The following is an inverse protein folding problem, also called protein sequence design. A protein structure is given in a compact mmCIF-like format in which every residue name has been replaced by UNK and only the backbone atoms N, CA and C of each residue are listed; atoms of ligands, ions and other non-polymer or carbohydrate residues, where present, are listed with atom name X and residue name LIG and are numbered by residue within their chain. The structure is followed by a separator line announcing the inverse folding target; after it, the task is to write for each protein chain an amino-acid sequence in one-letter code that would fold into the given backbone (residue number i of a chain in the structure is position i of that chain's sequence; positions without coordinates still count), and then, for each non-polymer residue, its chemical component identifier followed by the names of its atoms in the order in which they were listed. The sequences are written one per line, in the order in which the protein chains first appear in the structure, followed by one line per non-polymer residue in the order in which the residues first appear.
data_IF_967350980354
#
_entry.id   IF_967350980354
#
_cell.length_a   1.000
_cell.length_b   1.000
_cell.length_c   1.000
_cell.angle_alpha   90.00
_cell.angle_beta   90.00
_cell.angle_gamma   90.00
#
_symmetry.space_group_name_H-M   'P 1'
#
loop_
_entity.id
_entity.type
_entity.pdbx_description
1 polymer ?
#
# COMPACT_ATOMS: atom_id res chain seq x y z
N UNK A 1 -67.93 -22.19 -16.98
CA UNK A 1 -66.40 -21.30 -17.13
C UNK A 1 -66.11 -21.78 -15.70
N UNK A 2 -64.11 -21.94 -15.79
CA UNK A 2 -63.77 -22.53 -15.18
C UNK A 2 -62.24 -21.75 -15.45
N UNK A 3 -61.33 -20.45 -15.52
CA UNK A 3 -60.19 -20.07 -15.70
C UNK A 3 -59.60 -20.67 -14.99
N UNK A 4 -58.31 -21.29 -15.47
CA UNK A 4 -56.84 -21.59 -15.61
C UNK A 4 -55.87 -20.42 -15.28
N UNK A 5 -55.46 -19.98 -14.30
CA UNK A 5 -54.65 -19.16 -14.21
C UNK A 5 -53.02 -19.45 -14.04
N UNK A 6 -51.86 -19.31 -15.38
CA UNK A 6 -51.42 -19.72 -15.08
C UNK A 6 -50.03 -18.58 -14.34
N UNK A 7 -49.58 -19.68 -13.27
CA UNK A 7 -48.16 -18.99 -12.21
C UNK A 7 -46.58 -18.94 -13.05
N UNK A 8 -46.36 -17.92 -13.68
CA UNK A 8 -45.15 -17.52 -13.91
C UNK A 8 -44.46 -17.57 -12.99
N UNK A 9 -43.63 -18.59 -12.52
CA UNK A 9 -42.20 -18.58 -11.60
C UNK A 9 -40.96 -18.23 -12.09
N UNK A 10 -40.84 -16.68 -11.79
CA UNK A 10 -39.55 -16.38 -12.32
C UNK A 10 -38.39 -16.65 -11.10
N UNK A 11 -37.61 -17.48 -11.99
CA UNK A 11 -36.29 -17.74 -11.10
C UNK A 11 -35.27 -16.46 -11.36
N UNK A 12 -35.22 -15.88 -10.39
CA UNK A 12 -34.45 -14.45 -10.66
C UNK A 12 -33.06 -14.86 -10.33
N UNK A 13 -32.38 -14.95 -11.81
CA UNK A 13 -31.05 -15.35 -11.78
C UNK A 13 -30.60 -14.24 -10.59
N UNK A 14 -29.07 -14.83 -9.85
CA UNK A 14 -28.39 -14.04 -8.78
C UNK A 14 -27.34 -14.18 -9.89
N UNK A 15 -27.12 -13.14 -10.46
CA UNK A 15 -25.84 -12.73 -11.18
C UNK A 15 -24.54 -12.82 -10.25
N UNK A 16 -23.90 -14.02 -10.09
CA UNK A 16 -23.22 -13.84 -9.43
C UNK A 16 -21.64 -12.74 -10.16
N UNK A 17 -21.67 -11.64 -9.47
CA UNK A 17 -20.11 -10.59 -10.12
C UNK A 17 -18.58 -11.61 -10.06
N UNK A 18 -18.21 -11.75 -11.34
CA UNK A 18 -17.29 -12.31 -11.03
C UNK A 18 -16.45 -11.16 -10.69
N UNK A 19 -15.82 -11.47 -9.67
CA UNK A 19 -14.54 -11.24 -8.54
C UNK A 19 -13.35 -11.22 -9.60
N UNK A 20 -12.89 -10.14 -10.54
CA UNK A 20 -11.75 -10.46 -11.41
C UNK A 20 -11.13 -10.21 -9.80
N UNK A 21 -10.20 -11.55 -9.65
CA UNK A 21 -8.36 -11.26 -9.40
C UNK A 21 -7.52 -10.15 -10.49
N UNK A 22 -7.07 -8.77 -10.22
CA UNK A 22 -5.87 -8.48 -10.69
C UNK A 22 -4.71 -9.26 -10.74
N UNK A 23 -4.57 -10.05 -10.63
CA UNK A 23 -3.10 -10.89 -10.97
C UNK A 23 -2.39 -9.87 -11.99
N UNK A 24 -1.58 -9.09 -11.41
CA UNK A 24 -0.87 -8.37 -12.71
C UNK A 24 0.14 -9.14 -12.91
N UNK A 25 0.57 -9.36 -14.41
CA UNK A 25 1.24 -10.78 -14.73
C UNK A 25 2.13 -9.29 -15.62
N UNK A 26 3.69 -9.44 -15.08
CA UNK A 26 4.86 -8.59 -15.34
C UNK A 26 5.28 -9.13 -16.33
N UNK A 27 5.50 -8.12 -18.02
CA UNK A 27 6.06 -8.39 -18.63
C UNK A 27 7.44 -7.38 -18.52
N UNK A 28 8.56 -8.15 -18.62
CA UNK A 28 9.87 -7.33 -18.49
C UNK A 28 10.24 -6.85 -20.32
N UNK A 29 10.84 -5.82 -20.61
CA UNK A 29 10.97 -5.57 -22.00
C UNK A 29 12.42 -5.03 -21.79
N UNK A 30 13.51 -5.07 -22.00
CA UNK A 30 15.15 -4.62 -21.64
C UNK A 30 15.35 -3.68 -22.88
N UNK A 31 15.36 -2.41 -22.79
CA UNK A 31 16.49 -1.88 -23.44
C UNK A 31 17.16 -1.28 -22.49
N UNK A 32 18.78 -1.49 -23.38
CA UNK A 32 19.81 -0.47 -22.65
C UNK A 32 19.56 0.90 -21.50
N UNK A 33 19.47 0.36 -20.21
CA UNK A 33 19.23 1.39 -19.34
C UNK A 33 18.02 1.73 -18.82
N UNK A 34 17.18 1.06 -18.68
CA UNK A 34 15.34 1.05 -18.18
C UNK A 34 14.55 -0.34 -18.01
N UNK A 35 15.04 -0.93 -16.81
CA UNK A 35 13.88 -2.04 -16.62
C UNK A 35 12.61 -1.73 -16.31
N UNK A 36 11.92 -1.21 -17.43
CA UNK A 36 10.51 -1.14 -17.41
C UNK A 36 9.80 -2.86 -17.73
N UNK A 37 9.53 -2.85 -15.82
CA UNK A 37 8.42 -3.66 -15.48
C UNK A 37 7.32 -3.11 -15.52
N UNK A 38 6.18 -3.67 -16.21
CA UNK A 38 4.90 -3.06 -15.96
C UNK A 38 3.85 -4.49 -15.16
N UNK A 39 3.80 -4.17 -14.16
CA UNK A 39 3.02 -4.95 -13.13
C UNK A 39 1.90 -4.40 -13.41
N UNK A 40 0.40 -5.05 -13.39
CA UNK A 40 -0.53 -4.35 -14.40
C UNK A 40 -1.46 -3.14 -13.35
N UNK A 41 -2.42 -2.81 -13.82
CA UNK A 41 -3.55 -2.09 -13.30
C UNK A 41 -3.63 -2.27 -12.30
N UNK A 42 -3.04 -1.08 -11.51
CA UNK A 42 -3.67 -1.04 -9.84
C UNK A 42 -4.72 -0.14 -9.43
N UNK A 43 -6.10 -0.22 -9.32
CA UNK A 43 -6.81 0.74 -8.76
C UNK A 43 -6.78 1.07 -7.58
N UNK A 44 -7.20 2.43 -7.44
CA UNK A 44 -6.90 3.32 -6.07
C UNK A 44 -7.59 4.30 -6.17
N UNK A 45 -8.52 4.48 -5.14
CA UNK A 45 -9.56 5.55 -5.58
C UNK A 45 -9.00 7.00 -4.63
N UNK A 46 -9.34 7.99 -5.23
CA UNK A 46 -8.76 9.37 -3.90
C UNK A 46 -9.07 9.38 -2.96
N UNK A 47 -8.56 9.82 -2.04
CA UNK A 47 -8.27 9.86 -0.27
C UNK A 47 -7.64 8.76 0.06
N UNK A 48 -6.82 7.88 -0.75
CA UNK A 48 -6.41 6.47 -0.18
C UNK A 48 -4.74 6.44 -0.03
N UNK A 49 -4.23 6.12 0.57
CA UNK A 49 -2.66 6.09 0.63
C UNK A 49 -1.77 4.74 0.06
N UNK A 50 -1.30 4.97 -0.69
CA UNK A 50 -0.02 3.75 -1.58
C UNK A 50 1.12 3.93 -0.82
N UNK A 51 1.40 2.44 -0.70
CA UNK A 51 2.67 2.65 -0.26
C UNK A 51 3.92 1.51 -1.35
N UNK A 52 4.81 1.74 -1.78
CA UNK A 52 5.83 1.40 -2.75
C UNK A 52 7.31 1.22 -1.47
N UNK A 53 7.59 -0.53 -2.24
CA UNK A 53 8.82 -1.22 -1.86
C UNK A 53 9.25 -1.85 -2.96
N UNK A 54 10.45 -2.10 -2.74
CA UNK A 54 11.25 -3.17 -3.62
C UNK A 54 11.10 -4.79 -2.85
N UNK A 55 10.93 -5.46 -3.24
CA UNK A 55 10.54 -6.71 -2.74
C UNK A 55 11.63 -7.77 -3.02
N UNK A 56 11.92 -8.86 -2.87
CA UNK A 56 12.89 -9.52 -3.43
C UNK A 56 13.58 -10.52 -2.34
N UNK A 57 14.02 -12.45 -2.31
CA UNK A 57 14.05 -13.24 -1.65
C UNK A 57 15.77 -13.84 -2.15
N UNK A 58 16.11 -13.45 -3.26
CA UNK A 58 16.81 -14.00 -3.97
C UNK A 58 18.36 -13.25 -2.91
N UNK A 59 19.32 -13.67 -2.82
CA UNK A 59 20.79 -13.33 -1.92
C UNK A 59 21.36 -12.33 -3.15
N UNK A 60 21.22 -12.41 -4.72
CA UNK A 60 22.23 -11.72 -5.39
C UNK A 60 21.16 -11.05 -6.69
N UNK A 61 19.87 -10.83 -7.01
CA UNK A 61 19.29 -10.51 -7.67
C UNK A 61 19.56 -9.49 -8.72
N UNK A 62 20.16 -9.68 -9.98
CA UNK A 62 20.61 -9.52 -10.97
C UNK A 62 22.17 -8.80 -10.80
N UNK A 63 22.55 -8.35 -9.45
CA UNK A 63 24.17 -8.04 -9.06
C UNK A 63 23.72 -8.41 -7.82
N UNK A 64 24.73 -8.99 -6.81
CA UNK A 64 25.45 -9.04 -5.08
C UNK A 64 25.53 -7.65 -5.04
N UNK A 65 24.73 -7.23 -4.03
CA UNK A 65 25.14 -5.87 -3.44
C UNK A 65 23.86 -4.92 -2.89
N UNK A 66 24.27 -4.43 -2.52
CA UNK A 66 22.58 -3.26 -2.30
C UNK A 66 22.34 -2.18 -3.01
N UNK A 67 21.48 -2.49 -3.24
CA UNK A 67 20.15 -2.13 -4.45
C UNK A 67 20.62 -0.33 -3.77
N UNK A 68 20.51 0.53 -4.28
CA UNK A 68 20.27 2.22 -4.04
C UNK A 68 18.72 2.82 -4.51
N UNK A 69 18.07 3.44 -4.03
CA UNK A 69 16.88 3.94 -4.64
C UNK A 69 17.68 5.36 -4.90
N UNK A 70 17.26 6.19 -5.90
CA UNK A 70 17.79 7.23 -6.45
C UNK A 70 16.15 8.31 -6.58
N UNK A 71 15.47 8.07 -6.57
CA UNK A 71 14.29 8.68 -6.34
C UNK A 71 13.07 8.26 -6.40
N UNK A 72 11.72 8.74 -6.22
CA UNK A 72 10.37 7.90 -6.37
C UNK A 72 9.56 9.19 -7.06
N UNK A 73 9.20 9.22 -8.27
CA UNK A 73 7.90 9.84 -8.83
C UNK A 73 6.43 9.52 -9.21
N UNK A 74 5.76 10.11 -9.26
CA UNK A 74 4.54 9.74 -10.01
C UNK A 74 4.26 10.24 -11.59
N UNK A 75 3.94 10.15 -12.68
CA UNK A 75 3.85 10.81 -13.71
C UNK A 75 2.10 10.34 -14.53
N UNK A 76 1.33 11.99 -14.81
CA UNK A 76 0.65 11.97 -15.59
C UNK A 76 0.37 10.91 -16.97
N UNK A 77 -0.70 11.01 -17.55
CA UNK A 77 -0.76 10.03 -18.83
C UNK A 77 0.23 10.69 -20.08
N UNK A 78 0.33 12.57 -19.56
CA UNK A 78 1.22 13.25 -20.73
C UNK A 78 2.55 12.92 -20.25
N UNK A 79 3.05 12.11 -19.52
CA UNK A 79 4.37 12.13 -18.94
C UNK A 79 4.46 13.11 -17.81
N UNK A 80 4.06 14.07 -17.03
CA UNK A 80 4.37 15.21 -16.41
C UNK A 80 4.45 15.09 -15.01
N UNK A 81 5.46 15.32 -14.27
CA UNK A 81 5.78 15.08 -13.19
C UNK A 81 4.77 15.75 -12.41
N UNK A 82 3.67 15.08 -11.53
CA UNK A 82 2.28 15.11 -10.35
C UNK A 82 3.05 15.26 -8.83
N UNK A 83 4.05 14.03 -8.94
CA UNK A 83 4.23 13.77 -7.86
C UNK A 83 6.01 13.69 -7.24
N UNK A 84 6.63 14.14 -6.74
CA UNK A 84 7.91 13.36 -6.24
C UNK A 84 8.33 13.96 -5.10
N UNK A 85 9.07 12.04 -4.72
CA UNK A 85 9.23 12.19 -3.16
C UNK A 85 10.65 13.18 -2.63
N UNK A 86 10.04 14.55 -2.35
CA UNK A 86 11.67 15.40 -2.32
C UNK A 86 11.88 15.58 -0.80
N UNK A 87 11.30 15.27 0.50
CA UNK A 87 11.22 14.88 1.27
C UNK A 87 12.37 13.62 1.96
N UNK A 88 12.69 12.82 1.04
CA UNK A 88 13.66 11.76 1.03
C UNK A 88 14.90 11.87 0.94
N UNK A 89 15.68 12.07 1.28
CA UNK A 89 17.59 12.59 0.80
C UNK A 89 18.12 11.09 0.62
N UNK A 90 18.06 11.48 -0.93
CA UNK A 90 18.57 10.09 -1.79
C UNK A 90 19.97 10.38 -2.07
N UNK A 91 20.37 9.22 -2.55
CA UNK A 91 20.38 7.72 -2.10
C UNK A 91 20.01 7.11 -1.09
N UNK A 92 19.22 5.84 -0.95
CA UNK A 92 18.97 5.10 0.37
C UNK A 92 19.06 4.02 -0.23
N UNK A 93 19.39 2.56 0.41
CA UNK A 93 19.25 1.67 0.58
C UNK A 93 17.63 1.04 0.72
N UNK A 94 17.88 -0.09 -0.08
CA UNK A 94 16.26 -0.19 -0.78
C UNK A 94 15.46 -1.02 0.21
N UNK A 95 16.48 -1.41 1.15
CA UNK A 95 15.53 -1.37 2.50
C UNK A 95 15.60 -0.98 4.00
N UNK A 96 15.83 0.17 3.79
CA UNK A 96 15.75 1.64 4.33
C UNK A 96 14.80 2.64 3.81
N UNK A 97 14.68 2.35 2.06
CA UNK A 97 13.44 2.97 1.60
C UNK A 97 12.16 2.64 1.38
N UNK A 98 10.86 3.64 1.86
CA UNK A 98 9.77 3.11 1.66
C UNK A 98 8.96 4.20 1.27
N UNK A 99 8.47 4.00 -0.22
CA UNK A 99 7.75 4.42 -0.80
C UNK A 99 6.43 5.20 -0.61
N UNK A 100 5.90 6.06 -0.46
CA UNK A 100 3.96 6.56 -0.17
C UNK A 100 3.46 7.67 -0.93
N UNK A 101 2.49 7.60 -1.29
CA UNK A 101 2.12 8.43 -2.20
C UNK A 101 0.16 8.43 -1.77
N UNK A 102 0.12 10.09 -1.24
CA UNK A 102 -1.49 10.07 -1.09
C UNK A 102 -2.21 10.18 -1.74
N UNK A 103 -2.13 10.28 -3.25
CA UNK A 103 -2.71 10.34 -4.63
C UNK A 103 -3.02 11.63 -4.32
N UNK A 104 -1.89 12.71 -4.44
CA UNK A 104 -1.92 14.26 -4.34
C UNK A 104 -1.25 14.57 -5.05
N UNK A 105 -1.27 16.10 -5.82
CA UNK A 105 -0.16 16.45 -6.52
C UNK A 105 0.80 16.93 -5.10
N UNK A 106 1.86 17.59 -6.08
CA UNK A 106 2.53 18.32 -5.23
C UNK A 106 2.21 18.97 -4.13
N UNK A 107 1.21 20.42 -4.76
CA UNK A 107 0.60 21.26 -4.44
C UNK A 107 -0.53 20.87 -3.15
N UNK A 108 -0.91 19.12 -3.01
CA UNK A 108 -1.41 18.78 -1.79
C UNK A 108 -2.84 18.60 -2.76
N UNK A 109 -3.55 18.87 -3.47
CA UNK A 109 -4.64 18.94 -4.49
C UNK A 109 -4.76 17.03 -4.80
N UNK A 110 -6.22 16.16 -4.42
CA UNK A 110 -6.11 15.24 -4.93
C UNK A 110 -6.01 14.87 -6.39
N UNK A 111 -5.30 14.07 -6.92
CA UNK A 111 -4.99 14.05 -8.44
C UNK A 111 -6.29 13.50 -8.89
N UNK A 112 -6.57 13.76 -10.63
CA UNK A 112 -8.02 13.93 -11.50
C UNK A 112 -7.89 12.01 -11.32
N UNK A 113 -9.16 11.77 -11.67
CA UNK A 113 -9.12 10.42 -12.08
C UNK A 113 -8.67 10.31 -13.68
N UNK A 114 -7.70 8.67 -13.52
CA UNK A 114 -7.26 8.53 -15.24
C UNK A 114 -6.14 7.49 -14.59
N UNK A 115 -4.77 7.51 -15.35
CA UNK A 115 -3.88 6.72 -15.82
C UNK A 115 -2.54 7.46 -14.83
N UNK A 116 -1.74 6.54 -14.19
CA UNK A 116 -0.80 7.53 -13.98
C UNK A 116 0.80 6.14 -14.03
N UNK A 117 1.69 6.84 -13.74
CA UNK A 117 2.65 6.20 -13.76
C UNK A 117 3.98 6.21 -12.88
N UNK A 118 3.91 5.15 -11.95
CA UNK A 118 5.03 5.18 -10.86
C UNK A 118 6.65 4.85 -11.52
N UNK A 119 7.43 5.72 -10.98
CA UNK A 119 8.47 4.86 -11.55
C UNK A 119 9.59 5.45 -10.19
N UNK A 120 10.31 4.27 -9.93
CA UNK A 120 11.57 4.46 -8.76
C UNK A 120 12.72 3.99 -9.51
N UNK A 121 13.49 5.01 -9.50
CA UNK A 121 14.70 5.37 -9.88
C UNK A 121 15.69 3.97 -9.33
N UNK A 122 16.69 3.36 -9.45
CA UNK A 122 17.73 2.66 -8.88
C UNK A 122 18.85 2.42 -8.85
N UNK A 123 19.73 1.79 -8.39
CA UNK A 123 20.93 1.63 -9.38
C UNK A 123 21.51 0.71 -9.98
N UNK A 124 20.53 -0.31 -10.16
CA UNK A 124 19.99 -1.25 -11.43
C UNK A 124 19.57 -1.09 -12.11
N UNK A 125 18.89 -0.03 -12.44
CA UNK A 125 17.47 0.62 -13.68
C UNK A 125 16.39 1.42 -12.64
N UNK A 126 15.53 1.72 -13.60
CA UNK A 126 14.44 1.97 -13.00
C UNK A 126 13.19 1.08 -13.02
N UNK A 127 12.24 1.09 -12.20
CA UNK A 127 11.03 0.15 -11.92
C UNK A 127 9.67 1.46 -12.00
N UNK A 128 8.86 0.49 -12.94
CA UNK A 128 8.02 1.22 -13.17
C UNK A 128 6.62 0.64 -12.46
N UNK A 129 5.12 1.15 -12.47
CA UNK A 129 4.19 0.67 -12.25
C UNK A 129 3.07 1.36 -12.59
N UNK A 130 1.81 0.39 -13.38
CA UNK A 130 0.50 1.80 -13.69
C UNK A 130 -0.54 1.82 -12.84
N UNK A 131 -1.00 2.56 -12.63
CA UNK A 131 -1.67 3.10 -11.81
C UNK A 131 -3.11 3.46 -12.26
N UNK A 132 -4.05 3.29 -11.68
CA UNK A 132 -5.69 3.75 -12.21
C UNK A 132 -6.29 4.78 -10.77
N UNK A 133 -5.94 5.98 -11.40
CA UNK A 133 -6.76 6.50 -10.23
C UNK A 133 -8.59 6.65 -10.46
N UNK A 134 -9.01 6.07 -9.41
CA UNK A 134 -11.09 6.43 -9.10
C UNK A 134 -11.09 7.54 -8.52
N UNK A 135 -12.65 7.76 -9.01
CA UNK A 135 -13.60 8.44 -7.39
C UNK A 135 -13.44 7.78 -6.41
N UNK A 136 -13.66 9.17 -5.46
CA UNK A 136 -13.94 8.03 -3.55
C UNK A 136 -14.44 6.60 -3.90
N UNK A 137 -14.18 5.74 -3.25
CA UNK A 137 -15.18 4.59 -2.71
C UNK A 137 -15.80 4.93 -1.38
N UNK A 138 -16.79 5.33 -1.29
CA UNK A 138 -17.30 5.43 -0.10
C UNK A 138 -17.97 4.28 0.75
N UNK A 139 -17.62 2.75 0.53
CA UNK A 139 -17.62 2.04 1.08
C UNK A 139 -17.10 0.26 0.12
N UNK A 140 -15.75 0.51 0.56
CA UNK A 140 -14.99 -0.48 -1.08
C UNK A 140 -15.39 -2.45 -0.48
N UNK A 141 -16.17 -2.64 -1.03
CA UNK A 141 -16.83 -3.92 -1.22
C UNK A 141 -15.36 -4.51 -1.87
N UNK A 142 -14.55 -4.76 -2.79
CA UNK A 142 -13.76 -5.84 -3.03
C UNK A 142 -12.21 -5.13 -2.26
N UNK A 143 -11.51 -6.43 -2.66
CA UNK A 143 -10.90 -6.71 -1.58
C UNK A 143 -9.29 -5.60 -1.89
N UNK A 144 -8.45 -5.44 -1.84
CA UNK A 144 -7.22 -4.90 -2.17
C UNK A 144 -6.50 -6.01 -2.53
N UNK A 145 -5.94 -5.94 -3.75
CA UNK A 145 -5.04 -6.96 -4.24
C UNK A 145 -3.33 -6.04 -3.78
N UNK A 146 -2.05 -6.55 -3.54
CA UNK A 146 -1.04 -6.25 -4.10
C UNK A 146 -0.55 -6.50 -5.31
N UNK A 147 0.37 -6.04 -6.12
CA UNK A 147 0.91 -5.96 -6.98
C UNK A 147 2.39 -6.56 -7.06
N UNK A 148 3.47 -7.27 -7.82
CA UNK A 148 4.47 -7.38 -7.39
C UNK A 148 5.18 -7.48 -8.88
N UNK A 149 6.24 -6.85 -9.18
CA UNK A 149 6.24 -7.19 -10.88
C UNK A 149 8.08 -7.35 -10.79
N UNK A 150 8.32 -8.58 -11.01
CA UNK A 150 9.77 -9.10 -11.12
C UNK A 150 10.72 -9.00 -11.66
N UNK A 151 11.81 -8.19 -11.49
CA UNK A 151 13.23 -8.59 -12.64
C UNK A 151 14.49 -8.92 -11.86
N UNK A 152 14.62 -10.40 -12.57
CA UNK A 152 15.81 -10.61 -11.79
C UNK A 152 15.97 -11.27 -10.38
N UNK A 153 14.26 -11.31 -9.67
CA UNK A 153 13.94 -11.46 -8.22
C UNK A 153 13.56 -10.50 -7.48
N UNK A 154 13.62 -9.64 -7.80
CA UNK A 154 13.53 -7.55 -7.15
C UNK A 154 11.58 -7.44 -8.34
N UNK A 155 11.52 -7.66 -6.83
CA UNK A 155 9.81 -7.09 -7.18
C UNK A 155 9.68 -5.72 -6.60
N UNK A 156 8.58 -4.98 -7.45
CA UNK A 156 7.52 -3.63 -7.06
C UNK A 156 6.83 -3.79 -6.44
N UNK A 157 6.38 -3.81 -5.13
CA UNK A 157 5.62 -4.00 -4.35
C UNK A 157 4.50 -2.74 -4.24
N UNK A 158 3.56 -2.60 -4.62
CA UNK A 158 2.79 -1.80 -4.71
C UNK A 158 1.37 -1.84 -3.89
N UNK A 159 0.88 -1.35 -2.67
CA UNK A 159 -0.22 -1.96 -1.87
C UNK A 159 -0.73 -0.52 -1.02
N UNK A 160 -1.97 -0.85 -0.15
CA UNK A 160 -2.74 -0.16 0.67
C UNK A 160 -1.59 0.28 1.75
N UNK A 161 -2.00 1.81 1.88
CA UNK A 161 -1.50 2.15 3.50
C UNK A 161 -2.04 3.15 3.70
N UNK A 162 -2.39 3.11 5.34
CA UNK A 162 -3.74 3.39 5.88
C UNK A 162 -3.27 4.95 7.27
N UNK A 163 -3.02 5.26 7.40
CA UNK A 163 -2.88 6.14 8.68
C UNK A 163 -3.89 6.73 9.57
N UNK A 164 -3.88 7.96 10.42
CA UNK A 164 -5.10 8.43 11.36
C UNK A 164 -6.40 8.53 10.84
N UNK A 165 -6.31 9.52 9.27
CA UNK A 165 -7.68 9.53 8.45
C UNK A 165 -8.30 7.98 8.20
N UNK A 166 -8.15 7.18 8.41
CA UNK A 166 -8.63 6.00 7.97
C UNK A 166 -8.92 4.90 9.32
N UNK A 167 -9.12 5.98 10.87
CA UNK A 167 -9.46 5.90 12.05
C UNK A 167 -10.97 5.14 11.99
N UNK A 168 -11.36 3.77 12.83
CA UNK A 168 -12.15 2.98 12.69
C UNK A 168 -13.31 2.85 11.40
N UNK A 169 -12.51 2.56 10.11
CA UNK A 169 -12.73 2.20 8.89
C UNK A 169 -12.36 0.78 8.79
N UNK A 170 -13.62 0.01 8.13
CA UNK A 170 -12.92 -1.51 7.38
C UNK A 170 -12.22 -1.68 6.27
N UNK A 171 -11.00 -2.16 6.25
CA UNK A 171 -10.04 -2.45 5.09
C UNK A 171 -10.58 -4.07 4.89
N UNK A 172 -10.95 -3.91 3.81
CA UNK A 172 -11.11 -5.27 3.17
C UNK A 172 -9.58 -5.75 2.27
N UNK A 173 -9.09 -6.75 2.10
CA UNK A 173 -8.27 -7.68 1.92
C UNK A 173 -8.05 -8.57 0.89
N UNK A 174 -7.66 -9.15 0.19
CA UNK A 174 -7.43 -10.39 -0.70
C UNK A 174 -6.57 -10.91 -0.03
N UNK A 175 -6.47 -12.52 -0.10
CA UNK A 175 -5.50 -12.81 0.33
C UNK A 175 -4.07 -12.66 -0.49
N UNK A 176 -2.88 -12.63 0.45
CA UNK A 176 -1.59 -12.47 0.00
C UNK A 176 -1.18 -11.09 -0.05
N UNK A 177 -2.52 -10.28 0.37
CA UNK A 177 -2.37 -8.59 -0.15
C UNK A 177 -1.43 -8.18 1.17
N UNK A 178 -0.60 -7.18 1.12
CA UNK A 178 -0.01 -6.41 1.95
C UNK A 178 -0.89 -4.81 2.71
N UNK A 179 -0.46 -4.63 3.60
CA UNK A 179 -1.27 -3.81 4.32
C UNK A 179 0.24 -2.57 5.11
N UNK A 180 0.41 -1.27 5.00
CA UNK A 180 1.37 -0.49 5.58
C UNK A 180 0.52 0.37 6.51
N UNK A 181 0.52 0.47 7.54
CA UNK A 181 -0.27 1.40 9.12
C UNK A 181 0.89 2.38 9.18
N UNK A 182 0.97 3.13 8.49
CA UNK A 182 1.39 4.72 9.26
C UNK A 182 1.24 5.65 10.36
N UNK A 183 1.49 5.38 11.47
CA UNK A 183 1.55 6.52 12.19
C UNK A 183 2.05 7.71 12.85
N UNK A 184 1.81 8.96 13.02
CA UNK A 184 2.74 9.55 13.26
C UNK A 184 2.80 10.18 14.75
N UNK A 185 4.24 10.25 15.10
CA UNK A 185 4.53 10.11 16.12
C UNK A 185 6.00 10.79 16.39
N UNK A 186 6.52 10.50 17.90
CA UNK A 186 8.08 11.35 18.35
C UNK A 186 8.51 10.20 19.30
N UNK A 187 9.62 9.18 18.95
CA UNK A 187 10.14 8.86 19.79
C UNK A 187 11.04 8.98 21.16
N UNK A 188 11.81 10.46 20.91
CA UNK A 188 12.63 11.07 21.86
C UNK A 188 11.96 11.51 22.31
N UNK A 189 10.58 11.63 22.57
CA UNK A 189 9.75 12.06 24.12
C UNK A 189 9.24 11.13 25.09
N UNK A 190 9.71 9.73 24.71
CA UNK A 190 10.14 8.67 25.07
C UNK A 190 8.23 7.65 24.88
N UNK A 191 7.56 8.28 24.02
CA UNK A 191 6.43 7.65 23.16
C UNK A 191 6.30 6.56 22.24
N UNK A 192 6.23 5.69 21.81
CA UNK A 192 5.86 4.78 21.36
C UNK A 192 4.35 4.14 20.63
N UNK A 193 4.64 3.72 19.73
CA UNK A 193 3.35 3.00 19.02
C UNK A 193 3.63 1.19 19.62
N UNK A 194 2.95 0.57 19.99
CA UNK A 194 2.32 -0.83 20.04
C UNK A 194 1.50 -1.10 19.35
N UNK A 195 1.23 -2.40 18.94
CA UNK A 195 -0.36 -2.81 18.88
C UNK A 195 -0.39 -3.81 20.11
N UNK A 196 -1.61 -3.80 19.89
CA UNK A 196 -2.44 -4.32 21.24
C UNK A 196 -3.38 -5.22 20.74
N UNK A 197 -4.15 -4.99 19.68
CA UNK A 197 -4.85 -6.25 19.06
C UNK A 197 -4.32 -6.47 17.72
N UNK A 198 -3.57 -7.58 17.39
CA UNK A 198 -3.69 -8.40 15.99
C UNK A 198 -4.26 -9.62 15.53
N UNK A 199 -4.75 -9.27 14.81
CA UNK A 199 -5.79 -10.67 14.06
C UNK A 199 -4.56 -11.90 13.39
N UNK A 200 -4.78 -13.11 14.31
CA UNK A 200 -4.07 -14.32 13.37
C UNK A 200 -3.99 -14.20 11.95
N UNK A 201 -5.15 -13.87 11.12
CA UNK A 201 -4.72 -13.55 9.45
C UNK A 201 -3.75 -12.76 9.22
N UNK A 202 -3.54 -12.14 9.99
CA UNK A 202 -1.92 -10.98 9.50
C UNK A 202 -0.59 -11.18 9.91
N UNK A 203 0.19 -11.74 8.94
CA UNK A 203 1.37 -12.15 9.49
C UNK A 203 2.18 -10.69 9.37
N UNK A 204 2.93 -10.26 10.60
CA UNK A 204 3.99 -8.82 10.17
C UNK A 204 5.15 -9.06 9.34
N UNK A 205 5.37 -8.38 8.86
CA UNK A 205 6.59 -8.09 7.74
C UNK A 205 7.55 -6.87 8.90
N UNK A 206 9.18 -7.67 8.56
CA UNK A 206 10.05 -6.78 8.85
C UNK A 206 10.14 -5.94 8.26
N UNK A 207 11.01 -4.50 8.29
CA UNK A 207 11.02 -3.64 7.40
C UNK A 207 11.57 -2.35 8.31
N UNK A 208 11.73 -1.17 7.75
CA UNK A 208 11.79 0.44 8.43
C UNK A 208 10.55 0.47 9.15
N UNK A 209 10.99 0.15 10.77
CA UNK A 209 10.06 0.51 11.47
C UNK A 209 9.52 2.12 11.49
N UNK A 210 10.36 2.96 11.85
CA UNK A 210 10.57 4.60 11.83
C UNK A 210 11.14 5.05 10.74
N UNK A 211 10.75 6.54 10.68
CA UNK A 211 11.55 7.49 9.49
C UNK A 211 11.35 8.46 10.23
N UNK A 212 12.38 9.32 10.38
CA UNK A 212 11.66 10.52 10.93
C UNK A 212 12.02 11.55 10.00
N UNK A 213 11.23 13.01 10.18
CA UNK A 213 10.50 14.10 9.33
C UNK A 213 11.80 14.62 8.92
N UNK A 214 12.85 14.32 9.77
CA UNK A 214 14.00 15.55 9.32
C UNK A 214 15.23 14.75 10.47
N UNK A 215 16.49 15.40 9.82
CA UNK A 215 17.45 15.06 10.87
C UNK A 215 17.88 15.65 12.17
N UNK A 216 16.80 16.38 12.09
CA UNK A 216 16.90 17.46 13.51
C UNK A 216 16.35 16.46 14.68
N UNK A 217 17.96 16.86 15.69
CA UNK A 217 17.62 16.56 17.10
C UNK A 217 15.70 16.70 17.56
N UNK A 218 15.22 15.84 18.05
CA UNK A 218 13.92 15.66 18.27
C UNK A 218 12.43 16.05 17.72
N UNK A 219 13.35 15.50 16.24
CA UNK A 219 11.90 15.80 15.07
C UNK A 219 11.38 14.32 15.46
N UNK A 220 10.09 14.34 15.36
CA UNK A 220 9.05 13.30 14.52
C UNK A 220 9.25 13.00 13.82
N UNK A 221 8.09 11.86 13.32
CA UNK A 221 8.17 10.99 12.12
C UNK A 221 7.03 9.77 12.44
N UNK A 222 7.49 9.18 12.03
CA UNK A 222 6.00 8.09 11.38
C UNK A 222 6.38 6.79 11.81
N UNK A 223 5.78 5.63 12.63
CA UNK A 223 5.65 4.12 13.11
C UNK A 223 5.40 3.79 11.71
N UNK A 224 6.03 2.67 11.42
CA UNK A 224 5.38 1.92 10.14
C UNK A 224 5.32 0.28 11.19
N UNK A 225 4.08 -0.07 10.45
CA UNK A 225 3.74 -1.69 10.95
C UNK A 225 3.48 -2.60 9.64
N UNK A 226 4.05 -3.06 9.50
CA UNK A 226 3.51 -4.17 7.76
C UNK A 226 2.97 -4.88 8.27
N UNK A 227 2.04 -5.60 7.36
CA UNK A 227 0.98 -7.11 7.66
C UNK A 227 0.71 -7.45 5.91
N UNK A 228 1.13 -9.00 5.93
CA UNK A 228 0.41 -9.78 4.88
C UNK A 228 -0.74 -10.53 5.44
N UNK A 229 -1.73 -10.25 4.76
CA UNK A 229 -2.89 -11.64 4.65
C UNK A 229 -2.29 -12.96 4.27
N UNK A 230 -2.77 -13.49 5.14
CA UNK A 230 -2.38 -14.99 5.26
C UNK A 230 -3.39 -15.48 5.06
N UNK A 231 -4.57 -15.69 5.58
CA UNK A 231 -5.93 -16.44 5.24
C UNK A 231 -6.98 -15.82 5.66
N UNK A 232 -8.43 -16.14 5.70
CA UNK A 232 -9.58 -15.90 5.41
C UNK A 232 -9.84 -15.21 7.15
N UNK A 233 -10.44 -13.96 7.23
CA UNK A 233 -10.83 -13.38 8.23
C UNK A 233 -11.33 -12.51 8.94
N UNK A 234 -11.99 -11.78 9.38
CA UNK A 234 -12.24 -10.72 9.92
C UNK A 234 -11.98 -10.12 11.45
N UNK A 235 -11.44 -8.91 11.62
CA UNK A 235 -10.88 -8.55 13.38
C UNK A 235 -10.38 -7.61 12.99
N UNK A 236 -10.34 -7.07 14.02
CA UNK A 236 -9.64 -5.96 14.55
C UNK A 236 -8.05 -5.70 15.03
N UNK A 237 -7.28 -4.95 14.39
CA UNK A 237 -5.85 -4.50 13.89
C UNK A 237 -6.32 -3.16 14.99
N UNK A 238 -5.57 -3.02 15.91
CA UNK A 238 -5.40 -2.00 17.23
C UNK A 238 -3.94 -1.57 17.26
N UNK A 239 -3.62 -0.04 17.60
CA UNK A 239 -2.81 0.37 18.54
C UNK A 239 -2.75 0.73 19.73
N UNK A 240 -1.65 1.25 19.76
CA UNK A 240 -1.71 2.43 21.59
C UNK A 240 -0.56 3.11 21.21
N UNK A 241 -0.39 4.73 21.72
CA UNK A 241 0.37 5.01 21.21
C UNK A 241 0.91 5.28 23.07
N UNK A 242 1.88 5.15 23.64
CA UNK A 242 2.38 5.21 25.52
C UNK A 242 3.39 5.38 25.57
N UNK A 243 3.96 5.54 26.95
CA UNK A 243 5.30 5.52 27.32
C UNK A 243 5.15 3.85 27.43
N UNK A 244 5.91 2.86 27.59
CA UNK A 244 6.00 1.53 27.50
C UNK A 244 6.16 1.29 28.89
N UNK A 245 6.54 2.43 29.95
CA UNK A 245 7.35 2.61 31.42
C UNK A 245 6.27 2.93 32.26
N UNK A 246 5.09 3.73 31.62
CA UNK A 246 3.72 4.51 32.29
C UNK A 246 2.88 3.69 32.56
N UNK A 247 2.34 3.27 33.67
CA UNK A 247 1.13 3.18 34.37
C UNK A 247 -0.01 3.58 33.37
N UNK A 248 -0.18 4.82 32.58
CA UNK A 248 -1.44 5.88 32.25
C UNK A 248 -1.46 4.86 31.11
N UNK A 249 -3.06 5.13 30.75
CA UNK A 249 -3.74 5.28 30.08
C UNK A 249 -3.10 5.25 28.37
N UNK A 250 -3.07 5.29 27.59
CA UNK A 250 -2.47 5.51 26.10
C UNK A 250 -2.83 7.17 25.78
N UNK A 251 -2.03 7.93 25.14
CA UNK A 251 -2.14 9.01 24.70
C UNK A 251 -2.74 9.21 23.20
N UNK A 252 -2.54 8.33 22.51
CA UNK A 252 -3.31 7.78 21.34
C UNK A 252 -3.51 6.75 21.06
N UNK A 253 -4.80 6.20 20.56
CA UNK A 253 -5.21 5.13 20.12
C UNK A 253 -5.58 5.04 18.35
N UNK A 254 -5.05 3.83 17.64
CA UNK A 254 -5.56 3.66 16.75
C UNK A 254 -6.40 2.48 16.17
N UNK A 255 -7.50 2.27 15.20
CA UNK A 255 -8.17 0.94 15.41
C UNK A 255 -8.55 0.91 14.08
N UNK A 256 -8.45 -0.48 13.35
CA UNK A 256 -8.96 -0.47 12.09
C UNK A 256 -9.86 -1.89 12.50
N UNK A 257 -10.68 -2.01 11.18
CA UNK A 257 -11.06 -3.66 11.35
C UNK A 257 -11.01 -3.80 9.44
N UNK A 258 -10.21 -5.30 9.85
CA UNK A 258 -9.47 -5.68 8.80
C UNK A 258 -10.50 -7.12 8.23
N UNK A 259 -10.69 -7.44 6.93
CA UNK A 259 -11.45 -7.91 6.40
C UNK A 259 -10.79 -8.68 5.27
N UNK A 260 -10.35 -9.80 5.32
CA UNK A 260 -9.40 -10.94 4.28
C UNK A 260 -10.33 -11.96 4.10
N UNK A 261 -10.51 -11.95 2.23
CA UNK A 261 -11.33 -13.01 1.66
C UNK A 261 -10.57 -13.33 1.16
#
# INVERSE_FOLDING_TARGET
MRTVRWALLLVAGLAIGSFGQALGTATSSIPPGQVRVTTGVFTFSQGQGLAVELTGDDPCPCTCGTIFVSAFLVLDPTGAVVYADEATAYPLPSDEWLGHWDLTTTDGEPVAEGKYTLLVMTSIGDFQAELQVTAPDPAPRAGWSMAEATVCGIGLALYRRVDERDEGTTIPLNGGARLLIALPGNPTTGYGWEAVEEPAFLARIEGLPYRADSHLIGAGGVFYFRYQATEAGAGNLSFAYRRSWEATPPEKTFTLTVIVR
#
